data_IF_915972529277
#
_entry.id   IF_915972529277
#
_cell.length_a   1.000
_cell.length_b   1.000
_cell.length_c   1.000
_cell.angle_alpha   90.00
_cell.angle_beta   90.00
_cell.angle_gamma   90.00
#
_symmetry.space_group_name_H-M   'P 1'
#
loop_
_entity.id
_entity.type
_entity.pdbx_description
1 polymer ?
#
# COMPACT_ATOMS: atom_id res chain seq x y z
N UNK A 1 22.92 18.99 5.69
CA UNK A 1 23.80 18.20 4.62
C UNK A 1 25.07 19.66 4.28
N UNK A 2 26.06 18.61 4.05
CA UNK A 2 27.61 19.74 3.47
C UNK A 2 27.43 19.68 2.04
N UNK A 3 27.81 21.13 2.06
CA UNK A 3 28.34 21.23 0.26
C UNK A 3 29.10 21.15 -0.26
N UNK A 4 28.55 20.36 -1.72
CA UNK A 4 29.48 19.81 -2.60
C UNK A 4 30.71 20.74 -3.10
N UNK A 5 30.64 22.43 -2.67
CA UNK A 5 31.43 22.92 -3.45
C UNK A 5 32.68 23.31 -2.57
N UNK A 6 32.12 23.93 -1.36
CA UNK A 6 33.22 24.30 -0.09
C UNK A 6 33.19 23.61 1.43
N UNK A 7 32.44 22.12 1.06
CA UNK A 7 32.55 21.46 2.38
C UNK A 7 31.80 21.95 3.60
N UNK A 8 31.27 23.27 3.82
CA UNK A 8 30.88 23.76 5.04
C UNK A 8 29.59 23.19 5.02
N UNK A 9 29.35 23.16 6.37
CA UNK A 9 28.05 22.16 6.72
C UNK A 9 26.68 23.45 6.48
N UNK A 10 25.47 22.70 6.01
CA UNK A 10 24.37 23.74 5.52
C UNK A 10 23.46 22.59 6.13
N UNK A 11 22.07 23.17 7.01
CA UNK A 11 20.69 23.10 7.21
C UNK A 11 20.14 22.37 6.20
N UNK A 12 19.31 20.97 6.31
CA UNK A 12 18.67 20.65 4.94
C UNK A 12 17.75 21.44 4.53
N UNK A 13 17.14 22.45 5.17
CA UNK A 13 16.31 23.37 4.45
C UNK A 13 16.60 24.31 3.26
N UNK A 14 18.05 24.53 3.38
CA UNK A 14 18.66 25.95 2.62
C UNK A 14 18.71 24.63 1.24
N UNK A 15 18.25 26.10 0.08
CA UNK A 15 18.67 25.94 -0.95
C UNK A 15 19.96 26.19 -1.86
N UNK A 16 20.60 27.41 -1.09
CA UNK A 16 21.91 27.92 -0.95
C UNK A 16 22.77 27.82 -0.49
N UNK A 17 23.75 27.65 -0.36
CA UNK A 17 25.36 27.48 0.48
C UNK A 17 25.32 28.86 1.60
N UNK A 18 25.65 28.99 2.66
CA UNK A 18 25.24 30.45 3.52
C UNK A 18 27.20 30.82 2.65
N UNK A 19 28.08 29.83 2.76
CA UNK A 19 29.35 29.97 2.61
C UNK A 19 29.74 30.92 0.91
N UNK A 20 29.69 29.63 0.43
CA UNK A 20 29.83 30.16 -1.20
C UNK A 20 28.87 30.44 -2.03
N UNK A 21 27.60 30.57 -1.18
CA UNK A 21 26.28 31.27 -2.53
C UNK A 21 25.94 30.08 -4.03
N UNK A 22 26.73 29.06 -3.76
CA UNK A 22 26.86 28.15 -5.06
C UNK A 22 25.02 27.45 -4.46
N UNK A 23 24.32 27.12 -5.24
CA UNK A 23 22.85 26.10 -4.79
C UNK A 23 23.24 25.20 -4.35
N UNK A 24 22.37 24.46 -3.74
CA UNK A 24 22.57 22.97 -2.86
C UNK A 24 22.03 22.18 -3.55
N UNK A 25 21.91 20.97 -3.96
CA UNK A 25 21.11 19.95 -4.19
C UNK A 25 19.89 19.43 -3.33
N UNK A 26 18.35 20.30 -3.76
CA UNK A 26 17.12 19.63 -3.20
C UNK A 26 17.25 18.41 -2.82
N UNK A 27 16.32 18.12 -1.58
CA UNK A 27 15.81 16.83 -0.97
C UNK A 27 15.07 16.22 -1.77
N UNK A 28 15.46 14.84 -2.24
CA UNK A 28 13.85 14.32 -3.42
C UNK A 28 12.86 14.26 -2.29
N UNK A 29 11.81 14.77 -3.28
CA UNK A 29 10.58 14.43 -2.45
C UNK A 29 10.27 13.51 -1.89
N UNK A 30 9.67 13.06 -0.85
CA UNK A 30 9.76 11.37 -0.42
C UNK A 30 8.66 10.53 -1.50
N UNK A 31 9.26 9.71 -1.94
CA UNK A 31 8.36 8.31 -2.61
C UNK A 31 7.04 8.19 -1.66
N UNK A 32 6.24 8.42 -2.83
CA UNK A 32 5.01 7.90 -2.65
C UNK A 32 4.86 6.82 -1.94
N UNK A 33 3.92 5.87 -1.20
CA UNK A 33 3.71 4.64 -0.70
C UNK A 33 3.15 3.69 -1.80
N UNK A 34 3.45 3.06 -3.14
CA UNK A 34 2.61 2.53 -3.70
C UNK A 34 1.51 1.69 -2.34
N UNK A 35 0.09 1.76 -2.89
CA UNK A 35 -0.26 0.68 -2.36
C UNK A 35 0.10 -1.03 -2.19
N UNK A 36 0.67 -1.70 -1.03
CA UNK A 36 1.10 -2.56 -0.47
C UNK A 36 0.20 -4.15 -1.42
N UNK A 37 1.25 -5.04 -2.07
CA UNK A 37 0.80 -5.94 -2.89
C UNK A 37 -0.17 -7.15 -2.01
N UNK A 38 0.31 -7.10 -0.57
CA UNK A 38 -0.16 -7.61 0.92
C UNK A 38 -1.72 -7.52 0.78
N UNK A 39 -2.27 -6.34 0.53
CA UNK A 39 -3.44 -5.81 0.29
C UNK A 39 -4.59 -6.45 -0.45
N UNK A 40 -3.87 -7.34 -1.68
CA UNK A 40 -4.91 -8.03 -2.26
C UNK A 40 -4.78 -9.17 -2.07
N UNK A 41 -3.76 -9.58 -1.20
CA UNK A 41 -3.42 -10.81 -0.94
C UNK A 41 -4.41 -11.22 0.23
N UNK A 42 -4.54 -9.93 1.22
CA UNK A 42 -5.56 -10.18 2.44
C UNK A 42 -7.02 -10.28 2.18
N UNK A 43 -7.46 -9.29 0.72
CA UNK A 43 -8.68 -9.64 0.18
C UNK A 43 -8.88 -10.99 -0.26
N UNK A 44 -8.15 -11.64 -1.22
CA UNK A 44 -8.30 -12.91 -1.45
C UNK A 44 -8.49 -14.04 -0.29
N UNK A 45 -7.77 -14.06 1.11
CA UNK A 45 -7.70 -14.72 1.77
C UNK A 45 -9.27 -14.88 2.19
N UNK A 46 -9.57 -13.19 2.55
CA UNK A 46 -10.50 -13.20 3.65
C UNK A 46 -11.90 -13.41 2.22
N UNK A 47 -11.93 -13.24 1.30
CA UNK A 47 -12.86 -14.05 0.68
C UNK A 47 -13.11 -15.52 0.96
N UNK A 48 -11.93 -16.31 0.07
CA UNK A 48 -11.65 -18.01 0.49
C UNK A 48 -12.63 -18.24 1.92
N UNK A 49 -11.89 -17.21 3.03
CA UNK A 49 -12.52 -17.67 4.08
C UNK A 49 -13.93 -17.35 4.47
N UNK A 50 -14.36 -16.11 4.09
CA UNK A 50 -15.77 -16.39 4.33
C UNK A 50 -16.71 -17.53 3.08
N UNK A 51 -16.09 -17.90 2.07
CA UNK A 51 -16.73 -18.57 0.58
C UNK A 51 -16.64 -19.96 1.68
N UNK A 52 -15.52 -20.79 2.61
CA UNK A 52 -15.75 -21.62 3.16
C UNK A 52 -16.89 -21.68 4.38
N UNK A 53 -16.68 -20.67 5.34
CA UNK A 53 -18.01 -20.56 6.08
C UNK A 53 -19.32 -20.82 5.84
N UNK A 54 -19.84 -19.94 5.02
CA UNK A 54 -20.55 -20.07 3.99
C UNK A 54 -20.94 -21.47 3.60
N UNK A 55 -20.07 -22.18 2.89
CA UNK A 55 -20.32 -23.64 2.83
C UNK A 55 -20.18 -24.98 4.22
N UNK A 56 -19.73 -24.21 5.46
CA UNK A 56 -19.81 -24.85 6.58
C UNK A 56 -21.61 -24.53 7.32
N UNK A 57 -22.02 -23.65 6.66
CA UNK A 57 -23.33 -23.04 7.73
C UNK A 57 -24.48 -23.46 6.77
N UNK A 58 -24.57 -24.56 5.59
CA UNK A 58 -25.07 -25.59 4.77
C UNK A 58 -26.11 -24.44 3.63
N UNK A 59 -25.43 -22.71 3.42
CA UNK A 59 -26.39 -22.54 2.50
C UNK A 59 -26.67 -23.56 1.42
N UNK A 60 -25.66 -24.16 0.11
CA UNK A 60 -25.67 -24.97 -0.85
C UNK A 60 -27.41 -25.67 -0.98
N UNK A 61 -27.63 -26.38 0.53
CA UNK A 61 -28.60 -26.86 1.01
C UNK A 61 -29.73 -26.22 0.65
N UNK A 62 -30.28 -25.01 0.98
CA UNK A 62 -31.29 -24.09 0.62
C UNK A 62 -31.26 -23.72 -0.63
N UNK A 63 -30.17 -23.64 -1.32
CA UNK A 63 -30.78 -23.16 -2.84
C UNK A 63 -30.56 -23.80 -3.87
N UNK A 64 -30.25 -25.54 -3.32
CA UNK A 64 -30.34 -26.74 -4.24
C UNK A 64 -32.52 -26.93 -4.51
N UNK A 65 -33.16 -26.52 -5.36
CA UNK A 65 -34.13 -27.27 -5.49
C UNK A 65 -34.40 -28.46 -5.58
N UNK A 66 -35.35 -28.63 -4.67
CA UNK A 66 -35.40 -30.30 -4.19
C UNK A 66 -36.46 -30.74 -5.84
N UNK A 67 -36.05 -31.39 -6.52
CA UNK A 67 -36.62 -31.94 -8.12
C UNK A 67 -38.11 -33.21 -7.49
N UNK A 68 -39.04 -32.82 -6.83
CA UNK A 68 -39.21 -33.69 -6.69
C UNK A 68 -41.03 -33.02 -5.66
N UNK A 69 -41.22 -31.76 -6.05
CA UNK A 69 -42.45 -31.40 -5.44
C UNK A 69 -43.75 -30.85 -6.58
N UNK A 70 -44.07 -31.68 -7.92
CA UNK A 70 -45.11 -31.45 -8.59
C UNK A 70 -46.25 -32.68 -8.07
N UNK A 71 -47.55 -31.90 -7.69
CA UNK A 71 -48.21 -32.77 -6.94
C UNK A 71 -49.04 -34.28 -8.10
#
# INVERSE_FOLDING_TARGET
MDCPNCHTYNPDERTVCWRCDKPLPRPQPPKKKQASSQQWLYILIAVMVILMLANMCGLPQLLTPKPGLIP
#
